data_IF_257509128622
#
_entry.id   IF_257509128622
#
_cell.length_a   1.000
_cell.length_b   1.000
_cell.length_c   1.000
_cell.angle_alpha   90.00
_cell.angle_beta   90.00
_cell.angle_gamma   90.00
#
_symmetry.space_group_name_H-M   'P 1'
#
loop_
_entity.id
_entity.type
_entity.pdbx_description
1 polymer ?
#
# COMPACT_ATOMS: atom_id res chain seq x y z
N UNK A 1 32.48 11.95 -16.79
CA UNK A 1 30.76 11.58 -17.08
C UNK A 1 29.82 12.45 -16.98
N UNK A 2 28.71 12.63 -17.56
CA UNK A 2 27.62 13.70 -17.98
C UNK A 2 27.16 13.72 -16.91
N UNK A 3 26.89 15.02 -16.18
CA UNK A 3 25.83 15.81 -14.69
C UNK A 3 24.56 15.21 -15.17
N UNK A 4 23.77 15.11 -14.48
CA UNK A 4 22.59 15.30 -14.63
C UNK A 4 21.40 16.53 -15.19
N UNK A 5 20.72 15.72 -16.31
CA UNK A 5 20.11 16.58 -17.05
C UNK A 5 19.22 17.30 -16.27
N UNK A 6 18.53 18.86 -17.15
CA UNK A 6 17.54 19.70 -16.83
C UNK A 6 16.30 19.02 -16.49
N UNK A 7 16.01 17.54 -17.15
CA UNK A 7 14.43 16.86 -16.95
C UNK A 7 14.94 16.28 -15.85
N UNK A 8 16.47 15.25 -15.69
CA UNK A 8 16.19 14.29 -14.56
C UNK A 8 16.35 15.33 -13.30
N UNK A 9 16.46 16.67 -13.03
CA UNK A 9 16.34 17.55 -11.89
C UNK A 9 14.99 17.66 -11.61
N UNK A 10 14.42 18.15 -12.39
CA UNK A 10 13.01 18.81 -12.47
C UNK A 10 12.09 17.42 -12.51
N UNK A 11 12.59 16.08 -12.64
CA UNK A 11 11.59 14.61 -12.15
C UNK A 11 11.68 14.23 -10.74
N UNK A 12 13.31 14.98 -10.38
CA UNK A 12 13.34 14.84 -8.81
C UNK A 12 12.81 15.57 -8.14
N UNK A 13 12.73 16.51 -8.51
CA UNK A 13 11.90 17.74 -7.81
C UNK A 13 10.30 17.52 -7.20
N UNK A 14 10.05 17.30 -8.90
CA UNK A 14 8.61 16.95 -9.32
C UNK A 14 8.49 15.17 -8.14
N UNK A 15 8.79 14.53 -8.21
CA UNK A 15 8.52 13.33 -7.55
C UNK A 15 8.59 13.23 -5.87
N UNK A 16 9.69 14.21 -5.61
CA UNK A 16 9.86 14.48 -4.17
C UNK A 16 8.60 15.71 -3.43
N UNK A 17 8.30 16.32 -4.19
CA UNK A 17 7.19 17.26 -3.98
C UNK A 17 5.45 16.41 -4.26
N UNK A 18 5.60 15.28 -4.78
CA UNK A 18 4.52 14.64 -5.23
C UNK A 18 4.52 13.47 -3.56
N UNK A 19 5.66 13.18 -3.45
CA UNK A 19 5.90 12.22 -2.31
C UNK A 19 5.47 13.48 -0.68
N UNK A 20 5.67 14.35 -0.73
CA UNK A 20 5.56 15.39 0.40
C UNK A 20 7.02 15.54 0.90
N UNK A 21 8.27 14.97 0.63
CA UNK A 21 9.40 15.67 1.33
C UNK A 21 9.69 16.95 1.24
N UNK A 22 10.17 17.23 2.93
CA UNK A 22 11.03 18.47 2.26
C UNK A 22 11.95 18.92 2.11
N UNK A 23 12.60 20.14 2.06
CA UNK A 23 13.91 20.49 1.43
C UNK A 23 15.37 19.02 1.99
N UNK A 24 15.22 19.55 3.25
CA UNK A 24 15.87 18.67 4.26
C UNK A 24 16.21 16.65 3.88
N UNK A 25 14.95 16.41 3.88
CA UNK A 25 14.42 15.41 3.51
C UNK A 25 15.07 14.69 2.13
N UNK A 26 14.52 15.38 1.57
CA UNK A 26 15.10 14.98 -0.38
C UNK A 26 16.95 15.28 -0.05
N UNK A 27 17.42 16.00 0.13
CA UNK A 27 19.15 16.44 0.19
C UNK A 27 19.54 15.16 1.11
N UNK A 28 18.73 14.70 1.99
CA UNK A 28 19.30 13.30 3.42
C UNK A 28 18.99 11.77 1.95
N UNK A 29 17.85 12.04 1.30
CA UNK A 29 17.69 10.59 0.23
C UNK A 29 18.71 10.89 -0.62
N UNK A 30 18.68 12.14 -1.64
CA UNK A 30 19.86 12.27 -2.56
C UNK A 30 21.48 11.52 -1.95
N UNK A 31 21.54 11.84 -0.87
CA UNK A 31 23.11 11.07 0.03
C UNK A 31 22.95 10.29 -0.22
N UNK A 32 22.03 9.23 0.46
CA UNK A 32 21.95 8.05 0.91
C UNK A 32 22.06 7.17 -0.57
N UNK A 33 21.67 8.05 -1.90
CA UNK A 33 21.54 7.27 -2.94
C UNK A 33 22.77 7.39 -4.07
N UNK A 34 23.53 8.42 -3.68
CA UNK A 34 24.68 9.59 -4.72
C UNK A 34 25.90 9.85 -3.72
N UNK A 35 26.22 8.72 -2.82
CA UNK A 35 27.86 8.46 -1.85
C UNK A 35 27.69 10.20 -1.23
N UNK A 36 27.00 10.57 -0.48
CA UNK A 36 26.82 11.56 0.58
C UNK A 36 26.36 12.95 0.16
N UNK A 37 26.06 13.10 -1.50
CA UNK A 37 25.74 14.51 -2.31
C UNK A 37 24.57 14.59 -2.01
N UNK A 38 24.52 15.94 -1.57
CA UNK A 38 23.11 16.92 -1.39
C UNK A 38 22.19 17.14 -1.97
N UNK A 39 23.12 17.60 -3.26
CA UNK A 39 22.62 18.78 -4.63
C UNK A 39 22.48 18.10 -5.68
N UNK A 40 21.24 17.81 -5.69
CA UNK A 40 20.91 17.34 -7.55
C UNK A 40 21.62 17.79 -8.37
N UNK A 41 22.37 19.09 -8.59
CA UNK A 41 23.45 19.78 -9.12
C UNK A 41 24.50 18.61 -9.31
N UNK A 42 25.53 18.03 -8.60
CA UNK A 42 26.30 17.73 -8.12
C UNK A 42 26.11 15.92 -8.57
N UNK A 43 24.92 15.40 -8.96
CA UNK A 43 24.91 13.76 -9.61
C UNK A 43 25.16 13.97 -10.94
N UNK A 44 25.37 12.89 -11.34
CA UNK A 44 25.59 12.13 -12.26
C UNK A 44 24.25 11.87 -13.16
N UNK A 45 24.27 11.96 -14.26
CA UNK A 45 23.13 10.94 -15.15
C UNK A 45 22.72 9.65 -14.29
N UNK A 46 24.11 8.71 -14.20
CA UNK A 46 23.36 7.68 -13.43
C UNK A 46 22.87 7.41 -12.14
N UNK A 47 23.58 8.28 -11.17
CA UNK A 47 22.82 8.71 -9.73
C UNK A 47 21.84 9.07 -10.09
N UNK A 48 21.36 10.16 -10.72
CA UNK A 48 20.23 10.48 -11.02
C UNK A 48 19.27 9.53 -11.43
N UNK A 49 19.46 8.84 -11.99
CA UNK A 49 18.44 7.65 -12.57
C UNK A 49 17.92 7.12 -10.76
N UNK A 50 19.13 6.66 -10.41
CA UNK A 50 18.98 6.00 -8.58
C UNK A 50 18.19 6.37 -7.97
N UNK A 51 18.61 7.93 -7.71
CA UNK A 51 18.03 8.63 -7.09
C UNK A 51 16.04 8.79 -7.66
N UNK A 52 16.06 9.04 -8.78
CA UNK A 52 14.43 8.73 -9.40
C UNK A 52 13.85 7.47 -9.05
N UNK A 53 14.67 6.53 -9.25
CA UNK A 53 13.91 5.00 -9.16
C UNK A 53 13.79 4.71 -7.68
N UNK A 54 14.47 5.09 -6.66
CA UNK A 54 14.29 5.15 -5.06
C UNK A 54 12.82 6.15 -4.72
N UNK A 55 12.76 6.65 -5.67
CA UNK A 55 11.83 8.13 -5.31
C UNK A 55 10.40 7.33 -5.59
N UNK A 56 10.88 6.88 -6.63
CA UNK A 56 9.26 5.86 -7.76
C UNK A 56 9.08 4.38 -6.72
N UNK A 57 10.19 4.06 -6.38
CA UNK A 57 9.81 2.60 -5.15
C UNK A 57 9.26 3.29 -3.48
N UNK A 58 9.72 4.63 -3.32
CA UNK A 58 9.00 5.15 -1.98
C UNK A 58 7.58 5.96 -2.32
N UNK A 59 7.33 6.10 -4.13
CA UNK A 59 6.39 6.66 -4.54
C UNK A 59 4.95 5.47 -4.96
N UNK A 60 5.78 3.60 -5.10
CA UNK A 60 4.85 3.15 -5.09
C UNK A 60 4.48 2.42 -3.64
N UNK A 61 5.46 2.95 -2.26
CA UNK A 61 5.35 3.04 -1.24
C UNK A 61 4.10 3.88 -1.00
N UNK A 62 3.96 5.21 -1.16
CA UNK A 62 2.86 6.35 -0.81
C UNK A 62 2.11 5.78 -1.92
N UNK A 63 1.13 5.61 -1.85
CA UNK A 63 0.18 5.54 -3.11
C UNK A 63 0.06 7.45 -3.48
N UNK A 64 -0.07 7.54 -4.75
CA UNK A 64 -0.69 8.66 -5.43
C UNK A 64 -2.16 8.62 -4.82
N UNK A 65 -2.79 9.83 -3.79
CA UNK A 65 -3.74 9.84 -2.77
C UNK A 65 -3.82 9.16 -1.30
N UNK A 66 -1.99 9.74 -0.84
CA UNK A 66 -2.34 9.53 0.41
C UNK A 66 -2.56 10.48 1.00
N UNK A 67 -4.01 10.93 1.34
CA UNK A 67 -4.45 11.76 2.68
C UNK A 67 -3.10 11.38 3.68
N UNK A 68 -3.39 12.64 4.56
CA UNK A 68 -2.56 12.99 6.05
C UNK A 68 -3.22 12.03 6.85
N UNK A 69 -3.59 10.23 6.58
CA UNK A 69 -4.24 9.58 7.84
C UNK A 69 -3.83 10.25 9.20
N UNK A 70 -4.37 11.18 10.20
CA UNK A 70 -3.83 11.40 11.44
C UNK A 70 -5.01 10.24 12.51
N UNK A 71 -4.42 10.31 13.70
CA UNK A 71 -5.27 9.56 15.12
C UNK A 71 -4.86 8.51 15.41
N UNK A 72 -5.29 8.04 16.61
CA UNK A 72 -4.65 6.39 16.95
C UNK A 72 -5.02 5.34 16.52
N UNK A 73 -6.55 5.48 15.63
CA UNK A 73 -6.76 4.40 14.13
C UNK A 73 -6.43 4.50 13.41
N UNK A 74 -5.98 5.54 12.63
CA UNK A 74 -5.42 5.15 11.16
C UNK A 74 -4.40 4.36 10.87
N UNK A 75 -3.44 3.91 11.91
CA UNK A 75 -2.34 3.06 11.23
C UNK A 75 -3.17 1.34 11.02
N UNK A 76 -4.10 1.44 11.70
CA UNK A 76 -4.39 0.12 11.81
C UNK A 76 -6.20 0.04 10.56
N UNK A 77 -6.69 1.05 10.38
CA UNK A 77 -7.77 0.94 9.24
C UNK A 77 -6.49 0.69 8.02
N UNK A 78 -5.40 1.75 8.00
CA UNK A 78 -4.81 1.31 6.88
C UNK A 78 -4.21 0.41 6.30
N UNK A 79 -3.79 -0.11 7.60
CA UNK A 79 -3.22 -1.73 7.37
C UNK A 79 -4.86 -2.78 7.09
N UNK A 80 -5.92 -2.36 7.07
CA UNK A 80 -7.09 -3.45 7.41
C UNK A 80 -7.27 -3.27 5.72
N UNK A 81 -7.11 -1.84 5.41
CA UNK A 81 -7.45 -1.47 3.72
C UNK A 81 -6.59 -1.73 2.50
N UNK A 82 -5.11 -2.21 3.25
CA UNK A 82 -4.16 -2.64 2.25
C UNK A 82 -4.55 -4.03 1.78
N UNK A 83 -4.89 -4.80 3.28
CA UNK A 83 -4.94 -6.21 3.22
C UNK A 83 -6.26 -6.10 2.38
N UNK A 84 -7.35 -5.47 1.98
CA UNK A 84 -8.60 -6.13 1.56
C UNK A 84 -7.76 -5.50 -0.42
N UNK A 85 -7.36 -4.80 -0.29
CA UNK A 85 -6.34 -4.40 -1.88
C UNK A 85 -5.45 -5.40 -2.20
N UNK A 86 -4.62 -6.02 -1.10
CA UNK A 86 -4.10 -7.55 -1.63
C UNK A 86 -5.01 -8.69 -2.03
N UNK A 87 -5.80 -8.93 -1.27
CA UNK A 87 -7.07 -9.62 -1.19
C UNK A 87 -7.74 -9.62 -2.92
N UNK A 88 -7.49 -8.22 -3.26
CA UNK A 88 -8.58 -7.93 -4.65
C UNK A 88 -9.93 -7.62 -4.40
N UNK A 89 -10.23 -7.16 -3.19
CA UNK A 89 -11.70 -7.10 -2.92
C UNK A 89 -11.72 -5.56 -2.84
N UNK A 90 -10.66 -4.70 -2.16
CA UNK A 90 -10.94 -3.39 -2.57
C UNK A 90 -9.89 -3.04 -3.72
N UNK A 91 -11.11 -1.97 -4.26
CA UNK A 91 -10.50 -1.58 -6.10
C UNK A 91 -9.23 -0.37 -5.92
N UNK A 92 -9.18 0.73 -5.20
CA UNK A 92 -8.41 1.71 -5.05
C UNK A 92 -8.06 1.96 -3.44
N UNK A 93 -6.69 1.69 -3.47
CA UNK A 93 -5.91 1.27 -2.17
C UNK A 93 -5.67 2.65 -1.95
N UNK A 94 -5.80 4.04 -2.07
CA UNK A 94 -5.56 5.69 -1.59
C UNK A 94 -6.67 5.60 -0.45
N UNK A 95 -5.74 6.23 0.46
CA UNK A 95 -6.62 6.81 1.46
C UNK A 95 -7.84 7.40 1.48
N UNK A 96 -7.43 8.32 0.50
CA UNK A 96 -8.78 9.16 0.13
C UNK A 96 -9.84 8.11 -0.53
N UNK A 97 -9.79 6.81 -0.53
CA UNK A 97 -10.96 5.70 -0.53
C UNK A 97 -11.48 5.12 0.24
N UNK A 98 -10.22 5.25 1.45
CA UNK A 98 -10.77 4.80 3.04
C UNK A 98 -11.50 5.89 3.51
N UNK A 99 -11.05 7.27 3.46
CA UNK A 99 -11.96 7.93 4.16
C UNK A 99 -13.20 8.36 4.07
N UNK A 100 -13.35 7.95 2.02
CA UNK A 100 -14.88 7.81 1.87
C UNK A 100 -15.18 6.63 2.42
N UNK A 101 -14.78 5.52 2.68
CA UNK A 101 -15.27 4.18 3.55
C UNK A 101 -15.53 4.95 4.76
N UNK A 102 -14.67 5.36 5.43
CA UNK A 102 -15.05 6.04 6.81
C UNK A 102 -16.22 6.63 6.96
N UNK A 103 -16.37 7.82 6.34
CA UNK A 103 -17.35 8.80 6.39
C UNK A 103 -18.48 8.19 5.84
N UNK A 104 -19.00 7.23 5.23
CA UNK A 104 -20.24 5.89 4.68
C UNK A 104 -19.90 5.48 6.29
N UNK A 105 -19.44 4.93 7.05
CA UNK A 105 -19.67 4.07 8.04
C UNK A 105 -19.96 4.82 9.85
N UNK A 106 -18.95 6.45 9.50
CA UNK A 106 -19.57 7.25 10.60
C UNK A 106 -19.80 8.38 10.66
N UNK A 107 -20.16 8.71 9.09
CA UNK A 107 -20.25 10.72 9.15
C UNK A 107 -19.25 11.54 9.33
N UNK A 108 -18.01 10.73 9.18
CA UNK A 108 -16.89 11.49 10.03
C UNK A 108 -15.92 11.34 8.52
N UNK A 109 -15.45 12.82 8.06
CA UNK A 109 -14.71 12.79 6.93
C UNK A 109 -13.32 12.64 6.72
N UNK A 110 -12.93 12.40 8.03
CA UNK A 110 -11.01 12.39 8.70
C UNK A 110 -11.29 11.18 9.81
N UNK A 111 -10.11 10.59 9.98
CA UNK A 111 -9.59 9.82 10.79
C UNK A 111 -9.37 10.21 11.78
N UNK A 112 -8.73 11.74 11.83
CA UNK A 112 -8.56 12.45 12.96
C UNK A 112 -9.29 12.57 14.14
N UNK A 113 -10.48 13.18 13.59
CA UNK A 113 -11.67 12.59 14.68
C UNK A 113 -12.74 11.56 15.17
N UNK A 114 -11.78 10.70 14.38
CA UNK A 114 -12.10 9.00 15.11
C UNK A 114 -11.57 8.49 16.46
N UNK A 115 -12.07 9.64 17.71
CA UNK A 115 -11.27 9.51 18.72
C UNK A 115 -11.59 8.59 19.71
N UNK A 116 -12.91 8.18 19.50
CA UNK A 116 -13.57 7.52 20.38
C UNK A 116 -13.62 5.90 20.11
N UNK A 117 -12.93 5.21 21.29
CA UNK A 117 -13.38 3.77 20.65
C UNK A 117 -14.18 2.90 20.11
N UNK A 118 -15.57 3.32 20.45
CA UNK A 118 -16.98 2.74 19.80
C UNK A 118 -17.26 2.64 18.21
N UNK A 119 -16.76 3.85 18.40
CA UNK A 119 -17.09 3.77 16.55
C UNK A 119 -15.94 3.56 15.75
N UNK A 120 -14.49 3.62 16.47
CA UNK A 120 -13.25 3.22 15.87
C UNK A 120 -13.85 1.17 15.89
N UNK A 121 -13.94 0.89 17.15
CA UNK A 121 -14.48 -0.85 16.79
C UNK A 121 -15.10 -1.01 15.55
N UNK A 122 -16.43 -0.05 15.36
CA UNK A 122 -17.23 0.04 14.45
C UNK A 122 -16.67 -0.49 13.35
N UNK A 123 -16.06 0.90 12.63
CA UNK A 123 -15.27 0.95 11.35
C UNK A 123 -14.85 -0.39 11.24
N UNK A 124 -13.71 -0.66 12.50
CA UNK A 124 -12.92 -1.91 11.82
C UNK A 124 -13.34 -3.37 11.83
N UNK A 125 -14.68 -3.34 12.62
CA UNK A 125 -15.38 -4.81 12.53
C UNK A 125 -16.01 -4.51 11.30
N UNK A 126 -16.58 -4.00 10.34
CA UNK A 126 -16.97 -3.51 9.25
C UNK A 126 -16.04 -4.07 7.99
N UNK A 127 -14.88 -3.27 8.58
CA UNK A 127 -13.32 -3.53 7.51
C UNK A 127 -13.46 -5.31 7.58
N UNK A 128 -12.98 -5.55 8.70
CA UNK A 128 -12.58 -7.34 8.71
C UNK A 128 -14.25 -7.82 8.12
N UNK A 129 -15.08 -7.86 8.62
CA UNK A 129 -16.81 -8.49 7.78
C UNK A 129 -16.67 -8.47 6.25
N UNK A 130 -16.08 -7.19 6.19
CA UNK A 130 -16.39 -7.39 4.78
C UNK A 130 -15.06 -8.10 3.92
N UNK A 131 -14.01 -8.07 4.62
CA UNK A 131 -12.63 -9.24 3.96
C UNK A 131 -13.37 -10.53 4.47
N UNK A 132 -14.03 -10.81 5.38
CA UNK A 132 -14.44 -12.15 5.55
C UNK A 132 -15.20 -12.50 4.37
N UNK A 133 -15.82 -11.76 4.25
CA UNK A 133 -17.18 -12.08 3.31
C UNK A 133 -16.54 -12.34 1.87
N UNK A 134 -16.10 -11.19 1.31
CA UNK A 134 -15.51 -11.17 0.11
C UNK A 134 -13.54 -11.69 0.09
N UNK A 135 -13.35 -11.50 0.66
CA UNK A 135 -12.16 -12.05 0.96
C UNK A 135 -11.68 -13.43 1.04
N UNK A 136 -12.44 -14.13 1.90
CA UNK A 136 -12.27 -15.37 2.59
C UNK A 136 -11.40 -15.38 4.28
N UNK A 137 -11.31 -14.17 4.57
CA UNK A 137 -10.30 -13.88 5.73
C UNK A 137 -11.03 -14.46 6.96
N UNK A 138 -10.14 -15.29 7.43
CA UNK A 138 -10.96 -16.05 9.35
C UNK A 138 -10.14 -15.56 9.83
N UNK A 139 -10.81 -14.82 10.39
CA UNK A 139 -9.85 -13.42 11.28
C UNK A 139 -9.66 -14.26 13.06
N UNK A 140 -8.03 -14.49 13.31
CA UNK A 140 -8.07 -15.22 14.80
C UNK A 140 -9.16 -14.16 15.96
N UNK A 141 -9.42 -14.97 17.16
CA UNK A 141 -10.35 -14.19 17.66
C UNK A 141 -9.49 -12.85 18.81
N UNK A 142 -7.95 -13.01 18.64
CA UNK A 142 -7.29 -12.46 19.52
C UNK A 142 -7.03 -11.23 18.65
N UNK A 143 -5.98 -10.28 18.70
CA UNK A 143 -5.70 -8.88 18.61
C UNK A 143 -4.64 -8.61 17.70
N UNK A 144 -3.34 -10.29 17.82
CA UNK A 144 -2.69 -10.27 17.67
C UNK A 144 -2.23 -9.68 15.89
N UNK A 145 -1.62 -8.82 15.36
CA UNK A 145 -0.89 -8.30 14.04
C UNK A 145 -0.38 -9.60 13.39
N UNK A 146 0.23 -10.79 13.74
CA UNK A 146 1.12 -11.35 13.77
C UNK A 146 0.16 -12.31 13.07
N UNK A 147 -1.08 -13.22 13.59
CA UNK A 147 -1.93 -13.55 13.37
C UNK A 147 -3.04 -13.07 12.43
N UNK A 148 -3.09 -11.95 12.19
CA UNK A 148 -3.96 -11.37 11.79
C UNK A 148 -3.23 -11.48 9.57
N UNK A 149 -2.20 -11.51 10.42
CA UNK A 149 -1.15 -11.22 8.88
C UNK A 149 -1.15 -12.58 8.37
N UNK A 150 -1.32 -13.44 8.94
CA UNK A 150 -1.29 -15.14 8.93
C UNK A 150 -2.53 -15.37 8.25
N UNK A 151 -3.86 -14.98 8.77
CA UNK A 151 -4.99 -14.87 8.46
C UNK A 151 -5.06 -14.45 6.93
N UNK A 152 -4.48 -12.92 6.59
CA UNK A 152 -4.88 -12.42 5.27
C UNK A 152 -3.78 -13.93 4.62
N UNK A 153 -2.42 -13.87 4.80
CA UNK A 153 -2.01 -14.62 3.51
C UNK A 153 -2.50 -16.09 3.89
N UNK A 154 -3.45 -16.72 4.42
CA UNK A 154 -3.78 -18.03 4.19
C UNK A 154 -5.38 -17.94 3.33
N UNK A 155 -5.89 -16.64 3.34
CA UNK A 155 -6.88 -16.19 2.64
C UNK A 155 -6.16 -15.75 1.25
N UNK A 156 -5.46 -15.99 1.20
CA UNK A 156 -4.27 -15.27 -0.33
C UNK A 156 -4.42 -16.84 -0.89
N UNK A 157 -3.98 -17.68 -0.22
CA UNK A 157 -3.54 -19.05 -0.99
C UNK A 157 -4.83 -19.90 -0.94
N UNK A 158 -5.96 -19.97 -0.18
CA UNK A 158 -7.08 -20.17 -0.71
C UNK A 158 -7.51 -19.54 -2.16
N UNK A 159 -7.64 -18.45 -2.06
CA UNK A 159 -8.28 -17.65 -3.61
C UNK A 159 -7.24 -17.60 -4.39
N UNK A 160 -5.83 -18.16 -4.73
CA UNK A 160 -4.72 -18.28 -5.58
C UNK A 160 -5.49 -19.76 -6.36
N UNK A 161 -5.58 -20.45 -5.34
CA UNK A 161 -6.13 -22.16 -5.53
C UNK A 161 -7.72 -21.57 -6.59
N UNK A 162 -8.33 -21.32 -5.84
CA UNK A 162 -9.66 -20.83 -6.95
C UNK A 162 -9.60 -20.12 -7.80
N UNK A 163 -8.56 -19.22 -8.41
CA UNK A 163 -7.85 -18.66 -9.18
C UNK A 163 -7.35 -19.48 -10.35
N UNK A 164 -7.13 -20.95 -9.95
CA UNK A 164 -6.19 -22.20 -10.82
C UNK A 164 -4.72 -21.57 -11.02
N UNK A 165 -4.27 -20.73 -9.65
CA UNK A 165 -2.90 -21.27 -9.53
C UNK A 165 -2.44 -21.74 -8.22
N UNK A 166 -1.03 -21.62 -8.07
CA UNK A 166 -0.55 -22.81 -6.95
C UNK A 166 -0.69 -21.76 -5.77
N UNK A 167 -2.00 -22.44 -5.04
CA UNK A 167 -2.27 -22.08 -3.37
C UNK A 167 -1.79 -23.07 -2.66
N UNK A 168 -0.69 -23.95 -2.40
CA UNK A 168 0.13 -24.26 -1.49
C UNK A 168 -0.23 -23.84 -0.24
N UNK A 169 -0.69 -24.92 0.58
CA UNK A 169 -0.80 -24.15 2.02
C UNK A 169 0.25 -24.68 2.97
N UNK A 170 0.31 -24.01 4.14
CA UNK A 170 1.79 -23.70 4.73
C UNK A 170 1.70 -22.64 6.08
N UNK A 171 3.28 -22.74 6.08
CA UNK A 171 3.58 -21.15 6.88
C UNK A 171 4.09 -20.22 5.94
N UNK A 172 3.63 -19.17 6.25
CA UNK A 172 4.38 -17.82 5.84
C UNK A 172 5.88 -17.97 5.94
N UNK A 173 6.77 -17.27 4.91
CA UNK A 173 8.04 -17.65 5.28
C UNK A 173 8.25 -16.01 6.43
N UNK A 174 10.16 -15.74 6.68
CA UNK A 174 10.01 -14.98 7.35
C UNK A 174 9.57 -13.55 7.15
N UNK A 175 8.62 -13.19 6.31
CA UNK A 175 8.49 -11.27 5.79
C UNK A 175 6.85 -11.34 5.05
N UNK A 176 5.96 -12.29 5.99
CA UNK A 176 4.77 -12.68 5.81
C UNK A 176 4.41 -11.32 4.53
N UNK A 177 4.92 -10.13 5.27
CA UNK A 177 4.22 -8.49 4.60
C UNK A 177 4.85 -8.40 2.66
N UNK A 178 5.90 -9.00 2.83
CA UNK A 178 6.01 -8.98 1.49
C UNK A 178 5.64 -10.20 0.43
N UNK A 179 5.47 -11.13 1.47
CA UNK A 179 4.81 -12.46 0.31
C UNK A 179 3.10 -11.61 0.24
N UNK A 180 2.37 -10.96 1.29
CA UNK A 180 0.76 -10.91 0.93
C UNK A 180 1.04 -9.64 -0.46
N UNK A 181 1.98 -8.93 -0.62
CA UNK A 181 2.07 -7.48 -1.64
C UNK A 181 2.48 -8.53 -2.60
N UNK A 182 3.26 -9.81 -2.46
CA UNK A 182 3.47 -10.06 -4.25
C UNK A 182 2.03 -10.60 -4.68
N UNK A 183 2.29 -11.48 -3.61
CA UNK A 183 0.94 -12.65 -3.96
C UNK A 183 -0.71 -11.74 -4.39
N UNK A 184 -0.50 -10.68 -3.55
CA UNK A 184 -1.87 -9.74 -4.46
C UNK A 184 -1.66 -8.99 -5.04
N UNK A 185 -0.91 -8.52 -5.68
CA UNK A 185 0.04 -8.65 -7.18
C UNK A 185 -0.88 -9.46 -8.15
N UNK A 186 -0.41 -10.59 -8.17
CA UNK A 186 -0.60 -11.93 -8.42
C UNK A 186 -2.34 -11.87 -8.98
N UNK A 187 -3.18 -12.35 -7.67
CA UNK A 187 -4.03 -12.22 -7.59
C UNK A 187 -5.08 -11.31 -8.78
N UNK A 188 -4.79 -9.79 -7.97
CA UNK A 188 -5.31 -8.58 -8.64
C UNK A 188 -5.12 -8.84 -10.48
N UNK A 189 -4.19 -9.10 -10.76
CA UNK A 189 -3.90 -9.44 -12.28
C UNK A 189 -4.44 -10.33 -12.92
N UNK A 190 -4.46 -11.55 -12.20
CA UNK A 190 -5.48 -12.69 -12.69
C UNK A 190 -7.17 -12.23 -12.52
N UNK A 191 -7.35 -11.36 -11.73
CA UNK A 191 -8.93 -11.46 -11.54
C UNK A 191 -8.82 -10.41 -13.02
N UNK A 192 -8.11 -9.42 -13.05
CA UNK A 192 -8.19 -8.50 -14.22
C UNK A 192 -8.21 -9.24 -14.99
N UNK A 193 -7.42 -10.39 -15.56
CA UNK A 193 -7.75 -10.80 -17.12
C UNK A 193 -8.95 -11.76 -17.53
N UNK A 194 -9.39 -12.39 -15.92
CA UNK A 194 -10.87 -12.86 -16.18
C UNK A 194 -11.82 -11.84 -16.36
N UNK A 195 -11.84 -11.00 -15.67
CA UNK A 195 -12.61 -9.56 -16.12
C UNK A 195 -12.85 -9.29 -17.70
N UNK A 196 -11.40 -9.29 -18.09
CA UNK A 196 -11.62 -8.63 -19.42
C UNK A 196 -11.75 -9.63 -20.57
N UNK A 197 -11.99 -11.21 -20.37
CA UNK A 197 -12.01 -12.50 -20.95
C UNK A 197 -13.96 -12.64 -20.96
N UNK A 198 -14.36 -12.51 -19.78
CA UNK A 198 -15.58 -12.09 -19.60
C UNK A 198 -16.90 -11.00 -19.95
N UNK A 199 -16.22 -10.27 -20.52
CA UNK A 199 -16.60 -8.72 -21.27
C UNK A 199 -17.26 -9.25 -22.54
N UNK A 200 -18.68 -8.59 -22.61
CA UNK A 200 -19.26 -8.81 -23.91
C UNK A 200 -18.09 -9.11 -24.79
N UNK A 201 -18.65 -10.00 -25.76
CA UNK A 201 -18.20 -10.24 -27.50
C UNK A 201 -19.10 -9.18 -28.19
#
# INVERSE_FOLDING_TARGET
>A
MSGASSAQIGAIHALAGRIGLTQAERRAFIARQASGKTSCRQLSGREAVRVIDGLKALQGGRAKGAADLAGPYAAKLRALWLSGWHLGVVRDRTDTALLAFLERQTGLEHTRFLSDAASARRVIEALKAWLAREGGVEWPAGSSVDESKRAVWQAQRRRMAALGLDGSEGQPGADVDVEIRATGAVIRRRLKRQAKAGGPA
#
